data_IF_845038932302
#
_entry.id   IF_845038932302
#
_cell.length_a   1.000
_cell.length_b   1.000
_cell.length_c   1.000
_cell.angle_alpha   90.00
_cell.angle_beta   90.00
_cell.angle_gamma   90.00
#
_symmetry.space_group_name_H-M   'P 1'
#
loop_
_entity.id
_entity.type
_entity.pdbx_description
1 polymer ?
#
# COMPACT_ATOMS: atom_id res chain seq x y z
N UNK A 1 20.79 -1.74 -20.82
CA UNK A 1 20.12 -3.39 -21.27
C UNK A 1 18.54 -2.87 -20.18
N UNK A 2 17.35 -2.82 -21.36
CA UNK A 2 15.80 -2.72 -21.30
C UNK A 2 15.13 -3.65 -20.54
N UNK A 3 14.52 -3.50 -19.29
CA UNK A 3 13.93 -4.61 -18.93
C UNK A 3 12.96 -5.38 -19.43
N UNK A 4 12.87 -5.54 -21.10
CA UNK A 4 11.78 -5.97 -21.61
C UNK A 4 10.43 -4.72 -22.02
N UNK A 5 10.98 -3.25 -21.82
CA UNK A 5 10.32 -2.22 -22.24
C UNK A 5 10.56 -2.03 -23.23
N UNK A 6 9.01 -1.56 -24.06
CA UNK A 6 9.23 -0.54 -25.68
C UNK A 6 8.77 0.51 -25.41
N UNK A 7 10.06 1.53 -25.56
CA UNK A 7 9.93 3.04 -25.79
C UNK A 7 8.99 3.19 -27.01
N UNK A 8 8.09 3.84 -27.04
CA UNK A 8 7.32 4.55 -27.86
C UNK A 8 7.17 6.31 -27.87
N UNK A 9 8.09 6.74 -28.59
CA UNK A 9 7.91 8.32 -29.11
C UNK A 9 6.69 8.67 -29.44
N UNK A 10 6.09 9.43 -29.01
CA UNK A 10 4.36 10.54 -29.41
C UNK A 10 5.02 11.71 -29.25
N UNK A 11 3.86 11.89 -30.26
CA UNK A 11 4.09 14.17 -30.49
C UNK A 11 2.37 14.37 -29.53
N UNK A 12 3.09 15.05 -28.47
CA UNK A 12 1.80 15.79 -28.01
C UNK A 12 1.55 16.74 -29.01
N UNK A 13 -0.07 17.13 -28.79
CA UNK A 13 -0.33 18.38 -29.41
C UNK A 13 -0.01 19.71 -28.72
N UNK A 14 0.61 20.59 -29.73
CA UNK A 14 1.16 21.87 -29.63
C UNK A 14 0.19 22.91 -29.64
N UNK A 15 0.47 23.92 -28.17
CA UNK A 15 -0.88 25.01 -28.50
C UNK A 15 -0.12 26.12 -29.81
N UNK A 16 -1.76 26.63 -30.46
CA UNK A 16 -1.22 27.24 -31.72
C UNK A 16 0.15 28.47 -31.69
N UNK A 17 0.25 28.46 -30.24
CA UNK A 17 1.51 29.86 -30.07
C UNK A 17 2.98 28.45 -30.34
N UNK A 18 2.66 27.60 -30.47
CA UNK A 18 4.10 26.66 -30.24
C UNK A 18 4.11 25.76 -31.27
N UNK A 19 3.46 25.98 -32.48
CA UNK A 19 3.02 25.38 -33.66
C UNK A 19 4.38 24.43 -34.06
N UNK A 20 5.61 25.16 -33.82
CA UNK A 20 6.99 24.91 -34.98
C UNK A 20 7.54 23.99 -33.92
N UNK A 21 7.38 24.04 -32.83
CA UNK A 21 8.15 22.94 -32.06
C UNK A 21 7.11 21.73 -31.19
N UNK A 22 7.32 20.57 -31.88
CA UNK A 22 6.82 19.42 -31.68
C UNK A 22 7.12 18.91 -30.44
N UNK A 23 6.55 18.72 -29.45
CA UNK A 23 6.98 18.08 -27.78
C UNK A 23 7.15 16.52 -28.33
N UNK A 24 8.12 16.09 -27.68
CA UNK A 24 8.46 14.58 -27.86
C UNK A 24 7.97 14.01 -26.51
N UNK A 25 7.14 12.85 -25.94
CA UNK A 25 6.99 12.26 -24.93
C UNK A 25 7.19 10.80 -24.88
N UNK A 26 8.13 10.18 -24.24
CA UNK A 26 7.98 9.14 -24.43
C UNK A 26 7.51 7.82 -23.58
N UNK A 27 6.67 6.87 -23.99
CA UNK A 27 5.58 5.93 -23.32
C UNK A 27 7.08 5.00 -23.45
N UNK A 28 6.88 4.12 -22.04
CA UNK A 28 7.37 3.00 -21.51
C UNK A 28 6.27 1.62 -21.25
N UNK A 29 6.12 0.89 -22.64
CA UNK A 29 5.27 -0.56 -22.97
C UNK A 29 5.90 -1.67 -22.82
N UNK A 30 4.86 -2.25 -21.78
CA UNK A 30 5.60 -3.97 -21.50
C UNK A 30 4.21 -4.39 -21.25
N UNK A 31 4.37 -5.80 -21.73
CA UNK A 31 3.47 -7.11 -21.41
C UNK A 31 3.03 -7.15 -19.55
N UNK A 32 2.16 -6.92 -19.16
CA UNK A 32 1.58 -7.01 -17.96
C UNK A 32 1.90 -8.21 -17.05
N UNK A 33 2.06 -8.61 -16.62
CA UNK A 33 2.27 -10.31 -15.73
C UNK A 33 2.34 -10.28 -14.09
N UNK A 34 1.73 -10.91 -13.74
CA UNK A 34 1.17 -10.98 -12.48
C UNK A 34 1.89 -12.55 -11.92
N UNK A 35 2.45 -12.47 -10.01
CA UNK A 35 2.46 -13.42 -9.54
C UNK A 35 1.58 -13.70 -8.76
N UNK A 36 0.43 -13.91 -8.56
CA UNK A 36 -0.56 -14.01 -8.29
C UNK A 36 -1.38 -14.95 -8.90
N UNK A 37 -2.12 -15.78 -8.05
CA UNK A 37 -2.39 -16.92 -8.87
C UNK A 37 -4.31 -17.30 -9.48
N UNK A 38 -4.54 -16.42 -8.96
CA UNK A 38 -6.03 -16.25 -8.94
C UNK A 38 -6.41 -16.16 -10.86
N UNK A 39 -6.87 -17.43 -10.93
CA UNK A 39 -7.83 -17.37 -12.78
C UNK A 39 -8.23 -16.10 -13.31
N UNK A 40 -8.69 -15.68 -12.91
CA UNK A 40 -9.35 -14.04 -13.28
C UNK A 40 -8.24 -13.57 -13.44
N UNK A 41 -7.68 -12.83 -12.51
CA UNK A 41 -6.39 -11.69 -12.62
C UNK A 41 -5.30 -12.50 -13.40
N UNK A 42 -4.94 -13.68 -13.66
CA UNK A 42 -4.15 -14.34 -14.58
C UNK A 42 -4.63 -14.06 -16.10
N UNK A 43 -6.08 -14.46 -16.26
CA UNK A 43 -6.34 -13.96 -17.63
C UNK A 43 -6.36 -12.52 -17.69
N UNK A 44 -6.47 -11.67 -17.03
CA UNK A 44 -6.63 -10.53 -17.27
C UNK A 44 -5.21 -9.69 -17.37
N UNK A 45 -4.00 -10.36 -16.57
CA UNK A 45 -2.84 -10.01 -16.97
C UNK A 45 -2.47 -10.56 -18.27
N UNK A 46 -2.59 -11.37 -18.86
CA UNK A 46 -2.63 -12.23 -20.20
C UNK A 46 -2.85 -11.21 -21.48
N UNK A 47 -4.47 -10.83 -20.73
CA UNK A 47 -4.79 -9.80 -22.04
C UNK A 47 -4.10 -8.27 -21.34
N UNK A 48 -3.38 -8.01 -20.85
CA UNK A 48 -3.08 -6.71 -20.36
C UNK A 48 -1.66 -5.87 -20.66
N UNK A 49 -1.58 -4.71 -21.26
CA UNK A 49 -0.22 -3.71 -21.13
C UNK A 49 0.01 -2.69 -20.12
N UNK A 50 1.06 -2.89 -19.68
CA UNK A 50 1.46 -1.97 -18.92
C UNK A 50 2.31 -1.08 -19.64
N UNK A 51 1.80 0.59 -18.86
CA UNK A 51 2.38 1.57 -19.26
C UNK A 51 2.69 2.30 -18.68
N UNK A 52 3.94 3.25 -18.30
CA UNK A 52 4.45 3.68 -17.28
C UNK A 52 4.97 5.26 -18.50
N UNK A 53 5.11 6.11 -17.70
CA UNK A 53 5.19 7.50 -17.90
C UNK A 53 3.88 7.93 -18.85
N UNK A 54 2.87 8.71 -18.09
CA UNK A 54 1.29 8.66 -18.92
C UNK A 54 1.41 10.11 -19.57
N UNK A 55 1.04 10.04 -20.59
CA UNK A 55 0.90 11.85 -21.41
C UNK A 55 -0.46 12.22 -20.55
N UNK A 56 -0.25 13.99 -20.33
CA UNK A 56 -1.41 14.49 -19.88
C UNK A 56 -2.83 13.86 -21.14
N UNK A 57 -3.75 13.92 -19.90
CA UNK A 57 -5.54 13.41 -20.36
C UNK A 57 -5.83 11.27 -20.81
N UNK A 58 -4.53 11.16 -20.00
CA UNK A 58 -4.48 9.86 -20.34
C UNK A 58 -5.84 9.01 -20.19
N UNK A 59 -7.12 9.08 -20.41
CA UNK A 59 -8.45 8.11 -20.21
C UNK A 59 -8.28 7.40 -21.42
N UNK A 60 -9.60 6.45 -20.62
CA UNK A 60 -10.10 5.08 -21.76
C UNK A 60 -10.30 5.50 -23.18
N UNK A 61 -10.94 6.45 -23.14
CA UNK A 61 -11.12 7.55 -24.23
C UNK A 61 -9.65 7.63 -25.34
N UNK A 62 -8.51 8.36 -24.99
CA UNK A 62 -7.35 8.62 -25.23
C UNK A 62 -6.84 7.39 -25.70
N UNK A 63 -6.94 6.46 -24.78
CA UNK A 63 -6.43 5.01 -25.26
C UNK A 63 -7.33 4.48 -26.48
N UNK A 64 -8.47 4.05 -26.39
CA UNK A 64 -9.22 3.90 -27.42
C UNK A 64 -8.96 4.61 -28.87
N UNK A 65 -8.69 5.84 -29.02
CA UNK A 65 -8.55 6.59 -29.77
C UNK A 65 -7.09 6.43 -30.26
N UNK A 66 -6.21 6.15 -29.27
CA UNK A 66 -4.43 6.33 -30.03
C UNK A 66 -4.21 4.51 -30.74
N UNK A 67 -5.13 3.63 -29.97
CA UNK A 67 -4.90 2.37 -30.02
C UNK A 67 -5.84 2.10 -31.98
N UNK A 68 -6.65 2.66 -31.68
CA UNK A 68 -7.54 2.66 -32.75
C UNK A 68 -6.50 3.03 -34.15
N UNK A 69 -6.04 4.32 -34.06
CA UNK A 69 -5.60 4.54 -35.02
C UNK A 69 -3.85 3.96 -35.48
N UNK A 70 -3.26 3.07 -34.57
CA UNK A 70 -1.94 2.03 -34.64
C UNK A 70 -2.11 0.70 -34.73
N UNK A 71 -3.41 -0.04 -34.51
CA UNK A 71 -3.42 -1.15 -34.48
C UNK A 71 -5.14 -1.61 -34.98
N UNK A 72 -5.91 -1.48 -36.06
CA UNK A 72 -7.13 -1.54 -36.21
C UNK A 72 -7.74 -2.65 -36.40
N UNK A 73 -6.84 -3.89 -34.98
CA UNK A 73 -7.90 -4.72 -34.72
C UNK A 73 -7.35 -5.09 -33.37
N UNK A 74 -6.76 -3.96 -32.53
CA UNK A 74 -6.30 -4.33 -30.68
C UNK A 74 -7.62 -3.17 -30.42
N UNK A 75 -9.12 -4.47 -29.84
CA UNK A 75 -10.26 -3.37 -29.07
C UNK A 75 -9.89 -3.53 -27.68
N UNK A 76 -10.15 -2.66 -27.16
CA UNK A 76 -9.84 -1.99 -25.52
C UNK A 76 -11.47 -2.48 -24.71
N UNK A 77 -10.82 -3.57 -23.96
CA UNK A 77 -12.02 -3.51 -22.97
C UNK A 77 -12.24 -2.25 -21.74
N UNK A 78 -10.88 -1.63 -21.16
CA UNK A 78 -10.65 -0.99 -20.18
C UNK A 78 -9.25 -0.82 -20.23
N UNK A 79 -9.54 0.60 -19.21
CA UNK A 79 -7.94 0.85 -19.05
C UNK A 79 -8.42 1.66 -17.36
N UNK A 80 -7.81 1.18 -16.54
CA UNK A 80 -7.06 1.31 -15.23
C UNK A 80 -6.30 2.62 -14.90
N UNK A 81 -5.90 3.70 -14.68
CA UNK A 81 -5.05 4.26 -14.78
C UNK A 81 -4.71 4.62 -13.24
N UNK A 82 -3.28 4.82 -12.62
CA UNK A 82 -2.90 4.69 -11.13
C UNK A 82 -3.40 6.21 -10.64
N UNK A 83 -4.04 6.76 -9.65
CA UNK A 83 -4.54 7.34 -8.92
C UNK A 83 -3.92 7.33 -7.71
N UNK A 84 -3.17 8.60 -7.44
CA UNK A 84 -2.42 8.52 -5.96
C UNK A 84 -3.81 8.49 -5.10
N UNK A 85 -4.17 7.06 -4.50
CA UNK A 85 -4.96 6.52 -3.53
C UNK A 85 -4.00 7.09 -2.18
N UNK A 86 -5.14 8.15 -1.88
CA UNK A 86 -4.50 8.57 -0.47
C UNK A 86 -5.27 7.65 0.33
N UNK A 87 -4.69 6.71 0.90
CA UNK A 87 -4.47 5.59 2.04
C UNK A 87 -5.43 6.20 3.50
N UNK A 88 -6.50 6.41 3.40
CA UNK A 88 -7.35 7.03 4.51
C UNK A 88 -7.81 5.73 5.84
N UNK A 89 -7.39 4.56 5.59
CA UNK A 89 -7.39 3.67 6.16
C UNK A 89 -6.50 3.77 7.43
N UNK A 90 -5.45 4.20 7.37
CA UNK A 90 -4.42 4.78 8.48
C UNK A 90 -5.37 5.90 9.55
N UNK A 91 -6.69 6.91 9.25
CA UNK A 91 -7.28 7.29 9.95
C UNK A 91 -7.84 6.85 10.53
N UNK A 92 -8.78 6.06 9.88
CA UNK A 92 -10.00 5.67 10.26
C UNK A 92 -9.61 3.74 10.71
N UNK A 93 -10.21 3.39 11.67
CA UNK A 93 -9.57 1.89 11.64
C UNK A 93 -11.08 1.23 11.76
N UNK A 94 -12.03 1.76 11.06
CA UNK A 94 -12.94 1.35 11.31
C UNK A 94 -13.49 0.98 8.66
N UNK A 95 -12.68 1.55 8.36
CA UNK A 95 -12.70 1.60 7.16
C UNK A 95 -12.31 0.34 6.36
N UNK A 96 -11.43 -0.32 7.17
CA UNK A 96 -11.00 -1.36 6.90
C UNK A 96 -11.62 -2.63 5.86
N UNK A 97 -12.66 -2.81 6.34
CA UNK A 97 -14.20 -3.35 6.20
C UNK A 97 -15.16 -3.35 5.11
N UNK A 98 -15.33 -1.98 4.87
CA UNK A 98 -16.03 -1.52 4.01
C UNK A 98 -15.98 -1.76 2.56
N UNK A 99 -15.26 -2.02 2.24
CA UNK A 99 -14.73 -2.49 0.19
C UNK A 99 -14.73 -3.93 0.49
N UNK A 100 -14.69 -4.73 0.85
CA UNK A 100 -14.22 -6.09 0.78
C UNK A 100 -15.24 -7.24 0.99
N UNK A 101 -16.33 -7.33 1.99
CA UNK A 101 -17.63 -7.94 2.39
C UNK A 101 -18.69 -7.59 3.03
N UNK A 102 -19.44 -6.57 2.27
CA UNK A 102 -21.17 -6.40 2.67
C UNK A 102 -21.75 -5.38 1.53
N UNK A 103 -21.47 -4.94 0.70
CA UNK A 103 -22.31 -4.58 0.07
C UNK A 103 -22.34 -6.39 -1.47
N UNK A 104 -23.49 -6.62 -1.03
CA UNK A 104 -23.99 -7.93 -2.03
C UNK A 104 -24.25 -7.18 -3.44
N UNK A 105 -23.93 -6.21 -4.19
CA UNK A 105 -23.32 -6.08 -5.10
C UNK A 105 -21.65 -6.31 -5.75
N UNK A 106 -21.50 -7.49 -6.22
CA UNK A 106 -20.07 -7.64 -6.53
C UNK A 106 -19.95 -6.81 -7.93
N UNK A 107 -19.86 -5.60 -7.52
CA UNK A 107 -18.90 -4.32 -8.43
C UNK A 107 -17.53 -4.80 -7.64
N UNK A 108 -17.10 -6.11 -8.20
CA UNK A 108 -15.02 -6.20 -7.80
C UNK A 108 -14.76 -4.88 -9.38
N UNK A 109 -14.46 -3.70 -8.73
CA UNK A 109 -13.30 -3.24 -9.60
C UNK A 109 -12.50 -3.31 -8.86
N UNK A 110 -11.61 -4.85 -9.70
CA UNK A 110 -11.08 -5.14 -8.84
C UNK A 110 -9.32 -3.64 -9.43
N UNK A 111 -9.61 -3.15 -7.47
CA UNK A 111 -8.19 -2.35 -7.68
C UNK A 111 -7.14 -2.62 -7.78
N UNK A 112 -6.96 -2.71 -9.09
CA UNK A 112 -5.11 -2.82 -9.45
C UNK A 112 -4.61 -1.94 -8.63
N UNK A 113 -3.73 -1.97 -7.70
CA UNK A 113 -2.94 -1.10 -6.88
C UNK A 113 -1.38 -0.63 -7.75
N UNK A 114 -1.44 0.56 -8.88
CA UNK A 114 -1.15 0.63 -9.52
C UNK A 114 0.03 2.04 -9.19
N UNK A 115 1.27 1.88 -9.35
CA UNK A 115 2.62 2.74 -9.33
C UNK A 115 2.38 4.24 -9.84
N UNK A 116 2.41 5.17 -9.25
CA UNK A 116 2.11 6.59 -10.31
C UNK A 116 2.54 6.87 -11.16
N UNK A 117 2.02 7.51 -11.81
CA UNK A 117 1.97 7.84 -13.61
C UNK A 117 2.52 6.27 -14.47
N UNK A 118 1.31 5.53 -14.24
CA UNK A 118 1.46 4.42 -14.91
C UNK A 118 -0.16 3.45 -15.31
N UNK A 119 -0.24 3.26 -16.04
CA UNK A 119 -1.80 2.71 -16.33
C UNK A 119 -1.48 1.20 -16.56
N UNK A 120 -2.91 0.26 -16.80
CA UNK A 120 -2.93 -1.26 -17.55
C UNK A 120 -4.35 -0.79 -17.72
N UNK A 121 -3.73 -1.08 -18.98
CA UNK A 121 -4.70 -1.33 -20.34
C UNK A 121 -4.99 -2.82 -20.81
N UNK A 122 -6.43 -3.05 -20.47
CA UNK A 122 -7.06 -4.25 -20.53
C UNK A 122 -7.79 -4.24 -22.15
N UNK A 123 -7.24 -5.75 -22.90
CA UNK A 123 -7.27 -5.54 -24.42
C UNK A 123 -9.00 -7.16 -24.31
N UNK A 124 -9.70 -6.93 -24.92
CA UNK A 124 -10.44 -7.55 -25.35
C UNK A 124 -10.01 -9.62 -25.33
N UNK A 125 -8.94 -9.42 -26.28
CA UNK A 125 -8.35 -10.66 -26.47
C UNK A 125 -6.90 -10.82 -26.33
N UNK A 126 -6.22 -11.64 -26.13
CA UNK A 126 -5.06 -12.30 -26.19
C UNK A 126 -4.08 -11.65 -27.20
N UNK A 127 -4.87 -12.15 -28.25
CA UNK A 127 -4.31 -11.64 -29.67
C UNK A 127 -4.08 -10.34 -29.97
N UNK A 128 -5.37 -9.27 -29.32
CA UNK A 128 -4.85 -7.95 -29.97
C UNK A 128 -4.20 -7.23 -28.52
N UNK A 129 -3.15 -7.83 -27.68
CA UNK A 129 -2.24 -7.33 -27.06
C UNK A 129 -1.25 -7.50 -27.79
N UNK A 130 -0.95 -8.69 -28.78
CA UNK A 130 0.42 -8.71 -29.44
C UNK A 130 -0.07 -8.29 -30.55
N UNK A 131 -0.89 -7.69 -31.30
CA UNK A 131 -1.05 -7.30 -32.77
C UNK A 131 -0.51 -5.47 -31.79
N UNK A 132 -0.85 -5.43 -30.81
CA UNK A 132 -0.61 -3.71 -30.10
C UNK A 132 0.84 -3.71 -29.92
N UNK A 133 1.49 -4.45 -29.41
CA UNK A 133 2.81 -4.91 -29.20
C UNK A 133 3.66 -4.34 -30.58
N UNK A 134 3.02 -5.32 -31.67
CA UNK A 134 3.99 -5.21 -32.80
C UNK A 134 3.61 -4.12 -33.72
N UNK A 135 2.70 -3.45 -33.78
CA UNK A 135 2.23 -1.83 -33.84
C UNK A 135 3.25 -1.14 -33.38
N UNK A 136 3.12 -1.11 -31.88
CA UNK A 136 4.22 -0.04 -31.33
C UNK A 136 5.50 -0.22 -31.22
N UNK A 137 5.90 -1.58 -31.52
CA UNK A 137 7.60 -1.50 -31.84
C UNK A 137 7.73 -1.28 -33.71
N UNK A 138 6.70 -1.27 -34.66
CA UNK A 138 7.00 -0.44 -35.58
C UNK A 138 7.16 0.83 -35.55
N UNK A 139 6.13 1.32 -34.81
CA UNK A 139 5.90 2.54 -34.59
C UNK A 139 7.32 3.35 -33.71
N UNK A 140 7.51 2.81 -33.01
CA UNK A 140 8.96 3.19 -32.35
C UNK A 140 10.41 3.06 -32.94
N UNK A 141 10.54 1.94 -34.40
CA UNK A 141 11.14 2.24 -34.75
C UNK A 141 11.50 2.89 -36.06
N UNK A 142 10.09 3.60 -36.22
CA UNK A 142 9.88 4.53 -37.75
C UNK A 142 10.12 6.11 -37.31
N UNK A 143 10.29 6.59 -38.03
CA UNK A 143 10.68 7.96 -38.09
C UNK A 143 9.44 8.72 -38.25
N UNK A 144 8.27 8.18 -38.13
CA UNK A 144 6.70 8.73 -38.15
C UNK A 144 6.29 8.71 -36.36
N UNK A 145 6.15 9.55 -36.23
CA UNK A 145 5.82 10.34 -34.33
C UNK A 145 4.09 9.72 -34.51
N UNK A 146 3.45 8.65 -33.59
CA UNK A 146 1.88 9.38 -33.88
C UNK A 146 1.45 10.30 -32.82
N UNK A 147 0.32 10.54 -33.45
CA UNK A 147 0.23 11.72 -31.91
C UNK A 147 -1.00 11.57 -31.04
N UNK A 148 -0.63 12.15 -30.05
CA UNK A 148 -1.62 11.46 -29.09
C UNK A 148 -2.89 12.34 -28.94
N UNK A 149 -3.92 11.53 -28.93
CA UNK A 149 -4.91 12.20 -28.63
C UNK A 149 -5.65 12.81 -27.53
N UNK A 150 -5.16 14.31 -27.50
CA UNK A 150 -6.25 14.68 -26.27
C UNK A 150 -7.74 15.17 -26.52
N UNK A 151 -8.50 14.25 -25.48
CA UNK A 151 -10.00 14.09 -25.79
C UNK A 151 -10.25 15.47 -24.84
N UNK A 152 -9.54 16.28 -23.90
CA UNK A 152 -9.65 17.04 -22.56
C UNK A 152 -9.45 18.47 -22.72
N UNK A 153 -10.34 19.39 -22.45
CA UNK A 153 -9.77 20.84 -22.83
C UNK A 153 -8.86 21.27 -21.68
N UNK A 154 -7.68 21.71 -22.39
CA UNK A 154 -6.03 22.15 -22.02
C UNK A 154 -6.38 23.77 -21.39
N UNK A 155 -4.95 23.57 -20.51
CA UNK A 155 -4.98 25.07 -19.30
C UNK A 155 -5.91 25.70 -18.96
N UNK A 156 -6.48 26.84 -19.20
CA UNK A 156 -7.05 27.54 -18.10
C UNK A 156 -8.86 26.55 -17.91
N UNK A 157 -9.50 26.34 -19.71
CA UNK A 157 -10.65 25.50 -19.25
C UNK A 157 -10.72 24.33 -18.33
N UNK A 158 -10.05 23.67 -18.23
CA UNK A 158 -9.50 22.82 -17.62
C UNK A 158 -9.69 22.94 -16.37
N UNK A 159 -9.10 23.35 -15.69
CA UNK A 159 -9.09 23.80 -14.18
C UNK A 159 -10.45 24.44 -14.09
N UNK A 160 -10.78 25.40 -14.63
CA UNK A 160 -12.61 25.81 -14.21
C UNK A 160 -13.68 24.54 -14.29
N UNK A 161 -13.45 23.85 -15.29
CA UNK A 161 -14.29 22.74 -15.29
C UNK A 161 -14.04 21.35 -14.31
N UNK A 162 -12.41 21.55 -13.69
CA UNK A 162 -12.52 20.59 -12.65
C UNK A 162 -13.17 21.52 -11.22
N UNK A 163 -12.92 22.68 -10.85
CA UNK A 163 -13.50 23.60 -9.98
C UNK A 163 -14.95 22.75 -10.09
N UNK A 164 -15.53 23.47 -11.13
CA UNK A 164 -17.50 23.02 -11.72
C UNK A 164 -17.37 21.66 -10.99
N UNK A 165 -16.93 20.62 -11.47
CA UNK A 165 -16.97 19.76 -10.72
C UNK A 165 -16.51 19.15 -9.30
N UNK A 166 -15.84 20.18 -8.93
CA UNK A 166 -15.57 19.74 -7.38
C UNK A 166 -16.31 20.24 -5.90
N UNK A 167 -17.42 21.44 -7.46
CA UNK A 167 -18.75 21.79 -6.45
C UNK A 167 -20.07 20.63 -6.73
N UNK A 168 -20.07 20.48 -5.32
CA UNK A 168 -21.54 19.28 -5.35
C UNK A 168 -22.26 20.08 -5.51
N UNK A 169 -23.51 19.39 -5.75
CA UNK A 169 -25.07 19.81 -5.29
C UNK A 169 -25.11 19.41 -4.36
N UNK A 170 -26.04 20.09 -3.58
CA UNK A 170 -26.21 20.17 -1.73
C UNK A 170 -27.32 19.35 -1.64
N UNK A 171 -28.50 18.65 -3.01
CA UNK A 171 -29.53 18.17 -2.49
C UNK A 171 -28.86 17.57 -2.37
N UNK A 172 -28.09 16.28 -3.81
CA UNK A 172 -27.69 15.03 -3.93
C UNK A 172 -26.30 14.59 -3.39
N UNK A 173 -25.75 16.01 -2.52
CA UNK A 173 -24.93 15.37 -1.05
C UNK A 173 -25.76 15.31 -0.41
N UNK A 174 -26.92 15.84 0.40
CA UNK A 174 -27.80 15.37 1.64
C UNK A 174 -28.31 14.08 1.18
N UNK A 175 -28.46 13.69 0.21
CA UNK A 175 -29.53 12.17 -0.17
C UNK A 175 -28.50 11.60 0.03
N UNK A 176 -26.98 11.28 -0.58
CA UNK A 176 -26.38 10.86 -0.35
C UNK A 176 -25.86 10.41 0.80
N UNK A 177 -25.44 11.61 1.63
CA UNK A 177 -24.81 11.67 3.11
C UNK A 177 -25.85 10.90 3.73
N UNK A 178 -27.44 11.01 3.83
CA UNK A 178 -28.61 10.78 4.96
C UNK A 178 -28.66 8.72 4.36
N UNK A 179 -28.31 8.35 3.17
CA UNK A 179 -28.09 6.94 3.07
C UNK A 179 -26.94 6.23 3.49
N UNK A 180 -25.77 7.27 3.39
CA UNK A 180 -24.65 6.42 4.13
C UNK A 180 -24.83 6.83 5.73
N UNK A 181 -25.62 7.40 6.14
CA UNK A 181 -25.83 7.70 7.67
C UNK A 181 -26.78 6.35 8.19
N UNK A 182 -27.64 6.22 7.70
CA UNK A 182 -28.58 5.08 7.51
C UNK A 182 -28.10 3.43 7.72
N UNK A 183 -27.05 2.99 6.63
CA UNK A 183 -26.29 2.22 6.57
C UNK A 183 -25.40 2.09 7.93
N UNK A 184 -24.44 3.01 7.70
CA UNK A 184 -23.52 3.39 9.09
C UNK A 184 -24.53 2.84 10.31
N UNK A 185 -25.89 3.35 10.64
CA UNK A 185 -26.69 3.42 12.01
C UNK A 185 -26.93 1.81 11.90
N UNK A 186 -27.50 1.37 10.70
CA UNK A 186 -27.33 -0.59 10.65
C UNK A 186 -26.13 -1.19 11.67
N UNK A 187 -25.14 -0.51 10.86
CA UNK A 187 -24.19 -1.57 10.68
C UNK A 187 -23.35 -1.37 12.28
N UNK A 188 -23.30 -0.01 12.72
CA UNK A 188 -23.58 0.53 14.42
C UNK A 188 -24.23 -0.89 15.20
N UNK A 189 -25.57 -1.11 14.54
CA UNK A 189 -26.44 -2.23 15.61
C UNK A 189 -26.00 -3.58 15.18
N UNK A 190 -26.19 -3.88 14.29
CA UNK A 190 -25.37 -4.96 14.40
C UNK A 190 -24.05 -5.46 15.06
N UNK A 191 -23.23 -4.23 14.66
CA UNK A 191 -21.87 -4.45 14.91
C UNK A 191 -22.41 -4.59 17.37
N UNK A 192 -23.33 -4.25 17.61
CA UNK A 192 -23.67 -4.04 19.02
C UNK A 192 -24.19 -5.19 19.01
N UNK A 193 -25.01 -5.77 18.86
CA UNK A 193 -25.83 -7.24 18.78
C UNK A 193 -24.57 -7.94 18.83
N UNK A 194 -23.89 -8.48 17.58
CA UNK A 194 -22.54 -9.25 18.16
C UNK A 194 -21.84 -9.35 19.30
N UNK A 195 -21.71 -8.03 19.68
CA UNK A 195 -20.34 -7.55 21.17
C UNK A 195 -21.21 -8.37 22.02
N UNK A 196 -22.47 -8.20 21.89
CA UNK A 196 -23.23 -8.48 23.16
C UNK A 196 -23.61 -10.13 23.01
N UNK A 197 -23.72 -10.64 22.02
CA UNK A 197 -23.66 -12.18 21.91
C UNK A 197 -22.25 -12.63 22.17
N UNK A 198 -21.12 -12.33 21.50
CA UNK A 198 -20.16 -12.86 22.02
C UNK A 198 -19.49 -12.11 23.58
N UNK A 199 -20.23 -11.29 24.59
CA UNK A 199 -19.81 -11.19 26.35
C UNK A 199 -20.87 -12.48 26.88
N UNK A 200 -22.00 -12.89 26.21
CA UNK A 200 -22.61 -13.37 26.68
C UNK A 200 -22.43 -15.01 26.88
N UNK A 201 -21.13 -15.51 25.41
CA UNK A 201 -20.74 -16.60 25.06
C UNK A 201 -19.58 -17.23 25.91
N UNK A 202 -20.09 -18.23 27.09
CA UNK A 202 -19.05 -18.42 27.78
C UNK A 202 -17.89 -19.58 26.74
N UNK A 203 -16.24 -19.51 26.76
CA UNK A 203 -15.59 -20.24 26.06
C UNK A 203 -15.62 -21.65 26.72
N UNK A 204 -15.03 -22.20 25.73
CA UNK A 204 -14.76 -24.37 26.19
C UNK A 204 -13.72 -24.41 27.15
N UNK A 205 -13.25 -23.00 27.79
CA UNK A 205 -12.16 -22.63 29.22
C UNK A 205 -13.18 -22.53 30.36
N UNK A 206 -13.96 -21.91 30.62
CA UNK A 206 -15.16 -21.43 30.95
C UNK A 206 -15.20 -19.81 31.71
N UNK A 207 -14.22 -19.22 30.71
CA UNK A 207 -14.41 -17.84 30.51
C UNK A 207 -15.32 -16.98 29.61
N UNK A 208 -15.60 -15.73 30.26
CA UNK A 208 -16.35 -14.50 29.60
C UNK A 208 -15.75 -13.66 29.14
N UNK A 209 -16.11 -13.08 28.08
CA UNK A 209 -15.06 -12.19 27.51
C UNK A 209 -15.69 -10.64 28.37
N UNK A 210 -14.70 -10.01 28.93
CA UNK A 210 -15.32 -8.61 29.28
C UNK A 210 -14.90 -7.26 28.45
N UNK A 211 -15.87 -6.78 28.25
CA UNK A 211 -15.81 -6.12 27.15
C UNK A 211 -16.58 -4.14 27.79
N UNK A 212 -15.49 -3.62 27.59
CA UNK A 212 -15.18 -2.21 28.34
C UNK A 212 -16.76 -1.46 28.36
N UNK A 213 -17.69 -0.61 28.99
CA UNK A 213 -18.91 0.13 28.50
C UNK A 213 -18.83 0.75 27.47
N UNK A 214 -17.80 1.67 27.13
CA UNK A 214 -17.63 2.49 25.74
C UNK A 214 -17.48 2.18 24.34
N UNK A 215 -17.33 0.48 24.48
CA UNK A 215 -16.61 -0.05 23.03
C UNK A 215 -17.60 -0.55 22.55
N UNK A 216 -17.75 -0.45 21.01
CA UNK A 216 -18.30 -0.31 20.46
C UNK A 216 -18.87 -1.31 19.32
N UNK A 217 -17.27 -1.73 18.43
CA UNK A 217 -16.89 -3.01 17.52
C UNK A 217 -15.72 -3.84 18.34
N UNK A 218 -15.71 -5.06 17.57
CA UNK A 218 -15.03 -6.16 18.52
C UNK A 218 -13.59 -5.62 17.38
N UNK A 219 -12.95 -5.31 16.45
CA UNK A 219 -12.41 -4.52 16.26
C UNK A 219 -11.38 -3.57 17.03
N UNK A 220 -12.25 -2.55 17.85
CA UNK A 220 -12.15 -1.93 18.58
C UNK A 220 -11.32 -2.58 20.13
N UNK A 221 -12.07 -3.58 20.07
CA UNK A 221 -11.61 -4.32 21.40
C UNK A 221 -10.05 -5.07 21.54
N UNK A 222 -10.30 -5.56 19.96
CA UNK A 222 -8.66 -6.37 19.89
C UNK A 222 -7.66 -5.43 19.07
N UNK A 223 -7.96 -4.48 17.99
CA UNK A 223 -6.71 -3.43 18.26
C UNK A 223 -6.05 -3.25 18.61
N UNK A 224 -6.71 -2.68 20.06
CA UNK A 224 -5.80 -2.47 21.32
C UNK A 224 -4.56 -3.52 22.37
N UNK A 225 -4.63 -4.90 21.93
CA UNK A 225 -4.49 -6.24 22.31
C UNK A 225 -3.10 -6.50 21.31
N UNK A 226 -3.29 -5.98 20.08
CA UNK A 226 -2.71 -6.40 18.52
C UNK A 226 -1.11 -5.40 18.69
N UNK A 227 -1.10 -4.25 19.90
CA UNK A 227 0.05 -3.11 19.69
C UNK A 227 1.13 -3.67 20.77
N UNK A 228 2.10 -4.63 20.59
CA UNK A 228 3.48 -4.90 20.66
C UNK A 228 4.13 -3.87 21.73
N UNK A 229 3.63 -2.41 21.77
CA UNK A 229 4.01 -1.72 22.49
C UNK A 229 3.41 -1.22 24.06
N UNK A 230 2.34 -2.34 24.05
CA UNK A 230 1.41 -1.93 25.13
C UNK A 230 2.09 -3.06 26.07
N UNK A 231 2.88 -3.98 25.35
CA UNK A 231 2.99 -5.44 26.33
C UNK A 231 4.35 -5.29 26.39
N UNK A 232 5.80 -4.49 25.97
CA UNK A 232 6.63 -4.26 26.48
C UNK A 232 6.71 -2.94 27.72
N UNK A 233 5.30 -1.94 27.51
CA UNK A 233 5.39 -1.02 28.96
C UNK A 233 4.73 -1.98 29.90
N UNK A 234 3.75 -3.09 29.91
CA UNK A 234 4.31 -3.72 30.92
C UNK A 234 4.64 -4.71 31.61
N UNK A 235 5.82 -4.96 30.51
CA UNK A 235 6.97 -5.52 30.86
C UNK A 235 8.00 -5.22 31.78
N UNK A 236 8.04 -3.86 31.38
CA UNK A 236 9.01 -3.11 31.70
C UNK A 236 8.45 -2.43 33.42
N UNK A 237 7.03 -2.16 33.36
CA UNK A 237 6.15 -1.89 34.86
C UNK A 237 6.49 -3.51 35.91
N UNK A 238 6.64 -4.44 35.43
CA UNK A 238 6.71 -5.51 35.96
C UNK A 238 8.46 -5.79 36.41
N UNK A 239 9.15 -5.55 35.69
CA UNK A 239 10.59 -5.39 35.84
C UNK A 239 10.94 -4.65 36.50
N UNK A 240 10.23 -2.80 37.16
CA UNK A 240 10.23 -2.62 38.14
C UNK A 240 9.76 -2.29 39.30
N UNK A 241 8.34 -3.12 39.39
CA UNK A 241 8.36 -3.99 40.47
C UNK A 241 8.62 -5.45 41.36
N UNK A 242 9.48 -5.58 40.17
CA UNK A 242 10.25 -7.10 41.17
C UNK A 242 11.38 -6.05 42.06
N UNK A 243 11.60 -6.52 43.00
CA UNK A 243 12.53 -5.96 44.41
C UNK A 243 13.82 -7.00 43.92
N UNK A 244 14.89 -6.65 43.62
CA UNK A 244 16.02 -7.09 43.44
C UNK A 244 17.09 -7.79 45.16
N UNK A 245 16.63 -6.86 45.92
CA UNK A 245 17.12 -6.78 47.33
C UNK A 245 16.42 -6.80 48.21
N UNK A 246 14.62 -7.89 48.21
CA UNK A 246 14.08 -8.26 49.34
C UNK A 246 14.72 -9.49 49.96
N UNK A 247 14.43 -10.08 49.52
CA UNK A 247 15.13 -11.93 49.86
C UNK A 247 16.58 -12.33 50.01
N UNK A 248 16.78 -12.73 51.49
CA UNK A 248 18.40 -12.86 51.83
C UNK A 248 18.97 -13.77 50.66
N UNK A 249 18.24 -14.66 49.90
CA UNK A 249 18.84 -16.02 49.05
C UNK A 249 19.45 -14.66 48.08
N UNK A 250 18.90 -13.47 47.29
CA UNK A 250 19.07 -12.63 46.35
C UNK A 250 20.11 -11.92 46.91
N UNK A 251 20.48 -11.21 48.21
CA UNK A 251 21.80 -10.86 48.91
C UNK A 251 23.06 -11.85 48.92
N UNK A 252 22.56 -12.63 48.96
CA UNK A 252 23.36 -14.12 49.38
C UNK A 252 24.22 -14.14 48.10
N UNK A 253 23.05 -14.63 46.68
CA UNK A 253 23.56 -14.75 45.15
C UNK A 253 24.68 -13.37 44.70
N UNK A 254 24.04 -12.15 45.08
CA UNK A 254 24.85 -10.98 44.94
C UNK A 254 26.46 -11.03 45.63
N UNK A 255 26.40 -11.52 46.51
CA UNK A 255 27.65 -10.99 47.05
C UNK A 255 28.30 -12.47 46.99
N UNK A 256 27.67 -13.74 46.66
CA UNK A 256 28.66 -14.67 45.76
C UNK A 256 29.17 -14.66 44.21
N UNK A 257 28.39 -13.42 43.29
CA UNK A 257 29.07 -13.11 42.06
C UNK A 257 29.75 -11.68 42.69
N UNK A 258 30.14 -11.05 43.77
CA UNK A 258 30.66 -10.08 43.88
C UNK A 258 31.99 -10.67 44.32
N UNK A 259 31.88 -11.34 45.07
CA UNK A 259 33.08 -12.53 45.17
C UNK A 259 34.02 -13.37 43.77
N UNK A 260 33.22 -13.88 43.00
CA UNK A 260 33.66 -14.45 41.93
C UNK A 260 34.33 -13.54 41.03
N UNK A 261 33.08 -12.14 40.62
CA UNK A 261 33.91 -11.04 39.92
C UNK A 261 35.53 -10.98 40.73
N UNK A 262 35.78 -10.72 42.07
CA UNK A 262 37.15 -9.96 42.01
C UNK A 262 38.10 -11.07 42.07
N UNK A 263 37.81 -12.48 42.16
CA UNK A 263 38.60 -13.34 41.89
C UNK A 263 38.69 -13.95 40.43
N UNK A 264 38.03 -13.38 39.69
CA UNK A 264 38.56 -13.92 38.10
C UNK A 264 39.42 -12.53 37.55
N UNK A 265 38.76 -11.09 38.27
CA UNK A 265 39.51 -9.88 38.13
C UNK A 265 41.24 -9.57 38.88
N UNK A 266 41.53 -10.35 39.74
CA UNK A 266 42.51 -11.10 40.51
C UNK A 266 43.62 -12.01 39.71
N UNK A 267 42.47 -13.31 38.80
CA UNK A 267 43.64 -13.66 37.93
C UNK A 267 44.20 -12.76 37.05
N UNK A 268 42.77 -12.28 36.13
CA UNK A 268 43.21 -11.22 35.25
C UNK A 268 44.42 -10.43 35.71
N UNK A 269 44.67 -9.66 36.58
CA UNK A 269 45.91 -9.23 36.99
C UNK A 269 47.13 -9.95 37.32
N UNK A 270 46.80 -11.09 37.73
CA UNK A 270 47.77 -11.77 37.66
C UNK A 270 48.83 -12.51 36.55
N UNK A 271 48.10 -12.69 35.64
CA UNK A 271 48.18 -12.96 34.12
C UNK A 271 49.16 -11.48 34.02
N UNK A 272 48.35 -10.50 33.58
CA UNK A 272 48.92 -9.13 33.24
C UNK A 272 50.19 -9.13 33.69
N UNK A 273 50.52 -9.12 35.33
CA UNK A 273 52.06 -9.47 35.67
C UNK A 273 52.91 -9.79 34.88
N UNK A 274 52.45 -11.36 34.94
CA UNK A 274 53.36 -12.35 34.39
C UNK A 274 53.71 -12.05 33.27
N UNK A 275 52.84 -11.41 32.18
CA UNK A 275 53.11 -11.19 30.88
C UNK A 275 53.88 -9.85 31.03
N UNK A 276 53.95 -8.57 32.02
CA UNK A 276 54.78 -7.51 32.17
C UNK A 276 55.96 -8.08 33.14
N UNK A 277 56.01 -9.13 33.48
CA UNK A 277 57.77 -10.03 34.12
C UNK A 277 58.01 -10.61 32.66
N UNK A 278 57.41 -11.14 31.85
CA UNK A 278 58.48 -11.85 30.86
C UNK A 278 58.71 -10.49 30.10
N UNK A 279 57.81 -9.87 30.03
CA UNK A 279 58.22 -8.42 28.77
C UNK A 279 59.04 -7.73 29.95
N UNK A 280 59.59 -8.02 30.83
CA UNK A 280 60.69 -6.94 31.76
C UNK A 280 60.21 -5.71 31.90
N UNK A 281 59.28 -5.67 31.58
CA UNK A 281 58.49 -4.26 32.27
C UNK A 281 58.05 -3.85 33.65
N UNK A 282 57.89 -4.50 34.52
CA UNK A 282 57.02 -4.99 35.50
C UNK A 282 58.15 -3.97 36.71
N UNK A 283 57.51 -3.06 37.07
CA UNK A 283 57.87 -1.83 37.98
C UNK A 283 57.60 -2.28 39.56
N UNK A 284 57.92 -3.10 40.17
CA UNK A 284 57.05 -2.88 41.63
C UNK A 284 57.34 -1.66 42.35
N UNK A 285 56.92 -0.84 42.72
CA UNK A 285 57.07 0.31 43.66
C UNK A 285 57.15 1.65 43.01
#
# INVERSE_FOLDING_TARGET
>A
MSKGYTVLPIRLVSPPQLADTAAVHHLYLKRHSTTQRDPTLVDIANRSLFIVNLPFGANFESFKRFFGEISTGAIIEGVHVSSPEIDLTKLTSEMKNNTALEFGEKKEQEKFILPLNTALVTFLDTSGVDLALQSVRKLASSKRLARWPVAVSTGSKRYSSLLEETVLESEGLAERVAHDMELFAAKELDDLQELNEMKNKVDADGFTLVVGSHRKTKNGILGKLQHSRDLEKINRKMKKKEKTDFYKFQIRERKKQEMNDLLAKFKEDQERVKVMRSKREFKPY
#
